data_IF_705274730848
#
_entry.id   IF_705274730848
#
_cell.length_a   1.000
_cell.length_b   1.000
_cell.length_c   1.000
_cell.angle_alpha   90.00
_cell.angle_beta   90.00
_cell.angle_gamma   90.00
#
_symmetry.space_group_name_H-M   'P 1'
#
loop_
_entity.id
_entity.type
_entity.pdbx_description
1 polymer ?
#
# COMPACT_ATOMS: atom_id res chain seq x y z
N UNK A 1 -7.79 -4.28 -20.93
CA UNK A 1 -8.92 -4.22 -20.40
C UNK A 1 -8.57 -4.92 -18.53
N UNK A 2 -8.10 -5.87 -18.79
CA UNK A 2 -7.88 -7.02 -17.36
C UNK A 2 -6.47 -6.12 -17.08
N UNK A 3 -5.33 -5.40 -17.37
CA UNK A 3 -4.29 -4.99 -16.96
C UNK A 3 -4.64 -3.49 -16.12
N UNK A 4 -5.43 -2.92 -17.13
CA UNK A 4 -6.06 -1.55 -16.88
C UNK A 4 -7.00 -1.56 -15.63
N UNK A 5 -7.17 -2.53 -15.04
CA UNK A 5 -8.13 -2.73 -13.90
C UNK A 5 -7.15 -2.89 -13.04
N UNK A 6 -5.84 -4.07 -13.06
CA UNK A 6 -5.12 -4.51 -11.70
C UNK A 6 -4.30 -2.69 -12.09
N UNK A 7 -3.93 -1.73 -12.95
CA UNK A 7 -3.10 -1.17 -12.48
C UNK A 7 -3.55 0.24 -11.80
N UNK A 8 -5.21 0.30 -12.10
CA UNK A 8 -5.94 1.64 -11.39
C UNK A 8 -6.18 0.70 -10.08
N UNK A 9 -6.51 -0.43 -9.85
CA UNK A 9 -6.58 -1.08 -8.58
C UNK A 9 -5.15 -0.93 -7.59
N UNK A 10 -4.40 -1.76 -8.00
CA UNK A 10 -2.77 -1.38 -7.87
C UNK A 10 -2.75 0.23 -6.83
N UNK A 11 -2.86 1.09 -8.18
CA UNK A 11 -2.48 2.56 -7.81
C UNK A 11 -3.41 3.21 -6.23
N UNK A 12 -4.67 2.95 -6.70
CA UNK A 12 -5.83 3.19 -5.55
C UNK A 12 -5.15 2.39 -4.14
N UNK A 13 -5.03 1.17 -4.32
CA UNK A 13 -4.50 0.55 -2.86
C UNK A 13 -3.09 1.03 -2.45
N UNK A 14 -2.11 1.23 -3.32
CA UNK A 14 -1.11 1.63 -3.07
C UNK A 14 -0.57 3.51 -2.11
N UNK A 15 -1.60 3.93 -3.16
CA UNK A 15 -1.26 5.55 -2.56
C UNK A 15 -2.29 5.67 -2.05
N UNK A 16 -3.47 4.98 -1.73
CA UNK A 16 -4.27 5.41 -0.26
C UNK A 16 -3.53 4.75 0.85
N UNK A 17 -3.23 4.25 0.83
CA UNK A 17 -2.77 3.12 1.93
C UNK A 17 -0.93 3.91 2.95
N UNK A 18 -0.51 4.61 1.39
CA UNK A 18 1.07 5.57 1.88
C UNK A 18 0.54 6.64 2.65
N UNK A 19 -1.01 7.20 2.55
CA UNK A 19 -1.05 8.18 3.24
C UNK A 19 -1.81 8.41 5.17
N UNK A 20 -2.20 7.10 5.14
CA UNK A 20 -3.44 6.46 6.14
C UNK A 20 -1.60 6.69 7.29
N UNK A 21 -0.81 6.31 7.40
CA UNK A 21 0.68 6.10 8.45
C UNK A 21 0.89 7.26 8.79
N UNK A 22 1.14 8.25 7.55
CA UNK A 22 1.86 9.40 8.03
C UNK A 22 0.35 10.08 9.05
N UNK A 23 -0.75 9.97 8.37
CA UNK A 23 -1.76 10.84 9.02
C UNK A 23 -1.81 9.86 10.40
N UNK A 24 -1.71 8.93 11.02
CA UNK A 24 -2.16 8.51 11.73
C UNK A 24 -1.37 8.33 13.10
N UNK A 25 0.45 8.76 12.30
CA UNK A 25 1.23 9.24 13.44
C UNK A 25 1.35 10.59 13.75
N UNK A 26 0.67 11.78 12.77
CA UNK A 26 0.81 13.34 13.39
C UNK A 26 -0.31 13.34 13.87
N UNK A 27 -1.65 13.31 13.36
CA UNK A 27 -2.70 13.22 14.11
C UNK A 27 -3.27 13.23 15.29
N UNK A 28 -2.90 11.51 15.25
CA UNK A 28 -3.16 10.59 16.70
C UNK A 28 -1.99 10.45 17.70
N UNK A 29 -1.16 9.92 17.14
CA UNK A 29 0.39 10.35 18.19
C UNK A 29 0.79 11.29 18.37
N UNK A 30 0.82 12.78 17.72
CA UNK A 30 1.04 14.17 18.06
C UNK A 30 2.73 13.81 17.39
N UNK A 31 3.11 13.04 16.55
CA UNK A 31 4.95 13.09 16.36
C UNK A 31 4.63 14.12 15.65
N UNK A 32 5.86 14.73 15.12
CA UNK A 32 6.81 15.62 14.34
C UNK A 32 6.56 15.10 12.47
N UNK A 33 6.57 16.06 11.81
CA UNK A 33 7.23 15.54 10.49
C UNK A 33 8.25 14.87 10.59
N UNK A 34 9.02 15.14 10.80
CA UNK A 34 10.14 14.30 11.21
C UNK A 34 10.49 12.72 11.81
N UNK A 35 10.05 12.95 12.62
CA UNK A 35 9.55 11.38 13.36
C UNK A 35 8.76 10.74 12.68
N UNK A 36 7.56 11.09 11.99
CA UNK A 36 6.81 10.25 11.03
C UNK A 36 7.58 9.92 10.04
N UNK A 37 8.65 10.79 9.12
CA UNK A 37 9.12 10.87 7.91
C UNK A 37 10.51 9.41 8.69
N UNK A 38 11.13 9.33 9.75
CA UNK A 38 11.66 7.99 10.01
C UNK A 38 11.13 7.13 10.56
N UNK A 39 9.66 7.15 11.60
CA UNK A 39 9.04 6.14 11.78
C UNK A 39 8.30 5.42 10.26
N UNK A 40 7.97 6.19 9.51
CA UNK A 40 7.87 5.52 7.97
C UNK A 40 9.00 4.60 7.18
N UNK A 41 10.02 5.62 7.64
CA UNK A 41 11.61 4.39 6.72
C UNK A 41 11.18 3.13 6.41
N UNK A 42 11.25 2.69 7.98
CA UNK A 42 10.88 0.95 8.01
C UNK A 42 10.46 0.09 6.77
N UNK A 43 8.70 1.18 6.22
CA UNK A 43 8.51 0.28 4.93
C UNK A 43 9.57 0.43 3.64
N UNK A 44 9.81 1.69 3.69
CA UNK A 44 10.49 1.66 2.65
C UNK A 44 11.75 0.94 2.72
N UNK A 45 12.36 0.72 3.55
CA UNK A 45 13.66 -0.51 3.74
C UNK A 45 13.03 -1.94 3.49
N UNK A 46 12.06 -2.45 3.96
CA UNK A 46 10.97 -3.33 3.94
C UNK A 46 10.79 -3.89 1.89
N UNK A 47 10.43 -2.79 1.87
CA UNK A 47 10.12 -2.71 0.17
C UNK A 47 11.45 -2.78 -0.61
N UNK A 48 12.64 -2.23 -0.65
CA UNK A 48 13.62 -2.08 -0.83
C UNK A 48 14.66 -3.25 -0.84
N UNK A 49 14.67 -4.25 -0.04
CA UNK A 49 14.96 -5.57 0.41
C UNK A 49 14.49 -6.54 -0.42
N UNK A 50 12.92 -6.82 -0.59
CA UNK A 50 12.17 -7.38 -1.30
C UNK A 50 12.68 -7.28 -2.42
N UNK A 51 12.13 -6.35 -3.07
CA UNK A 51 12.74 -5.90 -4.97
C UNK A 51 13.35 -6.67 -5.72
N UNK A 52 15.02 -7.02 -5.07
CA UNK A 52 15.92 -8.39 -5.39
C UNK A 52 15.25 -9.54 -5.14
N UNK A 53 14.87 -10.18 -4.41
CA UNK A 53 13.97 -11.40 -4.33
C UNK A 53 13.18 -11.31 -5.11
N UNK A 54 12.22 -10.17 -4.74
CA UNK A 54 10.86 -10.38 -6.44
C UNK A 54 11.31 -10.19 -7.68
N UNK A 55 11.88 -9.86 -8.08
CA UNK A 55 12.98 -9.97 -9.35
C UNK A 55 13.65 -11.41 -9.30
N UNK A 56 14.09 -12.19 -8.95
CA UNK A 56 14.77 -13.58 -9.08
C UNK A 56 13.30 -14.29 -8.87
N UNK A 57 12.51 -14.28 -8.56
CA UNK A 57 11.28 -14.99 -8.45
C UNK A 57 10.43 -15.02 -9.57
N UNK A 58 10.50 -13.48 -9.73
CA UNK A 58 9.97 -13.18 -11.32
C UNK A 58 10.35 -13.87 -12.28
N UNK A 59 11.78 -13.75 -12.59
CA UNK A 59 12.41 -14.35 -13.35
C UNK A 59 11.98 -16.34 -13.57
N UNK A 60 12.69 -16.72 -12.84
CA UNK A 60 12.49 -18.06 -12.03
C UNK A 60 10.38 -18.67 -12.53
N UNK A 61 9.37 -18.14 -11.64
CA UNK A 61 7.83 -18.48 -11.87
C UNK A 61 7.12 -17.55 -12.42
N UNK A 62 7.95 -16.48 -12.94
CA UNK A 62 6.68 -16.04 -14.29
C UNK A 62 6.36 -14.50 -13.44
N UNK A 63 5.59 -13.53 -13.60
CA UNK A 63 5.25 -12.66 -12.92
C UNK A 63 3.60 -12.41 -12.28
N UNK A 64 3.00 -12.96 -12.96
CA UNK A 64 1.85 -13.74 -12.48
C UNK A 64 1.54 -14.19 -11.49
N UNK A 65 2.02 -15.50 -10.60
CA UNK A 65 2.10 -15.71 -9.65
C UNK A 65 2.91 -15.59 -8.70
N UNK A 66 4.13 -14.52 -8.91
CA UNK A 66 4.65 -13.72 -7.91
C UNK A 66 3.98 -12.63 -7.46
N UNK A 67 2.99 -11.44 -8.13
CA UNK A 67 2.30 -10.62 -8.20
C UNK A 67 1.07 -11.54 -7.13
N UNK A 68 0.80 -12.46 -7.24
CA UNK A 68 -0.86 -13.20 -6.53
C UNK A 68 -0.14 -13.17 -5.12
N UNK A 69 1.09 -14.02 -5.44
CA UNK A 69 1.35 -14.18 -3.63
C UNK A 69 1.87 -12.60 -2.77
N UNK A 70 2.50 -11.93 -3.94
CA UNK A 70 2.97 -10.20 -3.28
C UNK A 70 1.59 -10.11 -2.79
N UNK A 71 0.25 -9.80 -3.50
CA UNK A 71 -0.81 -9.26 -3.26
C UNK A 71 -1.55 -9.70 -2.17
N UNK A 72 -1.53 -10.68 -2.24
CA UNK A 72 -2.01 -11.55 -0.74
C UNK A 72 -1.45 -11.21 0.24
N UNK A 73 0.31 -11.35 0.30
CA UNK A 73 1.33 -11.30 1.50
C UNK A 73 0.85 -9.83 2.26
N UNK A 74 0.74 -8.62 0.97
CA UNK A 74 0.08 -7.47 1.09
C UNK A 74 -0.98 -7.42 1.85
N UNK A 75 -2.05 -8.00 1.56
CA UNK A 75 -3.55 -7.73 1.97
C UNK A 75 -3.38 -8.19 3.69
N UNK A 76 -2.37 -9.52 4.09
CA UNK A 76 -2.28 -10.15 5.41
C UNK A 76 -1.90 -9.40 5.94
N UNK A 77 -1.03 -8.90 5.44
CA UNK A 77 0.20 -8.03 6.31
C UNK A 77 -0.48 -6.01 6.59
N UNK A 78 -1.74 -6.06 5.68
CA UNK A 78 -2.28 -5.23 6.49
C UNK A 78 -3.31 -5.28 7.95
N UNK A 79 -4.01 -6.58 7.84
CA UNK A 79 -4.49 -7.37 9.08
C UNK A 79 -3.98 -6.26 10.32
N UNK A 80 -3.04 -6.37 10.56
CA UNK A 80 -2.25 -6.06 11.57
C UNK A 80 -2.52 -4.65 12.04
N UNK A 81 -2.73 -3.70 10.90
CA UNK A 81 -3.16 -2.25 11.30
C UNK A 81 -4.47 -1.66 11.06
N UNK A 82 -5.34 -2.69 11.02
CA UNK A 82 -6.83 -2.69 11.05
C UNK A 82 -6.97 -2.84 12.76
N UNK A 83 -5.85 -4.08 13.29
CA UNK A 83 -6.19 -3.75 14.93
C UNK A 83 -5.17 -2.91 15.51
N UNK A 84 -4.90 -1.77 15.09
CA UNK A 84 -3.83 -0.61 15.87
C UNK A 84 -4.84 0.09 16.76
N UNK A 85 -4.44 -0.24 17.98
CA UNK A 85 -4.91 0.81 19.34
C UNK A 85 -4.31 1.86 19.42
N UNK A 86 -4.69 3.26 19.97
CA UNK A 86 -3.98 4.45 20.47
C UNK A 86 -2.62 4.08 21.25
N UNK A 87 -2.54 2.98 21.92
CA UNK A 87 -1.19 2.33 22.86
C UNK A 87 -0.11 1.06 22.14
N UNK A 88 -0.62 1.17 21.00
CA UNK A 88 -0.21 -0.20 20.05
C UNK A 88 1.60 0.38 20.01
N UNK A 89 2.81 -0.72 20.08
CA UNK A 89 4.19 -0.17 20.65
C UNK A 89 4.44 0.08 19.37
N UNK A 90 5.36 0.88 19.02
CA UNK A 90 6.17 1.68 18.03
C UNK A 90 7.02 0.59 17.36
N UNK A 91 7.37 -0.33 17.85
CA UNK A 91 8.52 -1.42 17.65
C UNK A 91 7.48 -2.49 16.68
N UNK A 92 6.56 -2.60 17.43
CA UNK A 92 5.89 -3.43 16.95
C UNK A 92 5.24 -2.79 15.57
N UNK A 93 4.99 -1.59 15.34
CA UNK A 93 4.45 -1.05 13.93
C UNK A 93 5.65 -0.69 13.03
N UNK A 94 6.84 -0.61 13.45
CA UNK A 94 8.23 -0.71 12.83
C UNK A 94 8.39 -1.98 12.13
N UNK A 95 8.48 -3.32 12.97
CA UNK A 95 8.09 -4.43 12.76
C UNK A 95 6.95 -5.15 10.93
N UNK A 96 6.13 -4.82 11.51
CA UNK A 96 5.19 -4.68 10.47
C UNK A 96 5.00 -4.31 9.09
N UNK A 97 5.46 -2.45 9.63
CA UNK A 97 5.53 -1.98 8.18
C UNK A 97 7.02 -2.47 6.95
N UNK A 98 8.01 -2.73 7.81
CA UNK A 98 9.11 -3.54 7.24
C UNK A 98 8.15 -5.27 6.75
N UNK A 99 7.84 -5.59 7.38
CA UNK A 99 6.93 -6.78 6.71
C UNK A 99 6.01 -6.68 5.10
N UNK A 100 5.12 -5.11 5.55
CA UNK A 100 4.45 -4.62 4.45
C UNK A 100 5.22 -4.48 3.41
N UNK A 101 5.83 -3.49 3.69
CA UNK A 101 6.81 -2.82 2.65
C UNK A 101 7.27 -3.61 1.98
N UNK A 102 8.07 -4.63 2.67
CA UNK A 102 8.22 -6.03 1.68
C UNK A 102 7.16 -7.04 0.83
N UNK A 103 5.78 -6.87 1.29
CA UNK A 103 5.00 -7.56 0.64
C UNK A 103 4.52 -6.67 -0.88
N UNK A 104 4.63 -5.34 -0.42
CA UNK A 104 4.23 -4.54 -1.27
C UNK A 104 5.32 -4.42 -3.02
N UNK A 105 6.51 -4.70 -1.88
CA UNK A 105 7.82 -4.66 -3.44
C UNK A 105 7.90 -5.62 -3.88
N UNK A 106 7.41 -6.85 -3.15
CA UNK A 106 7.09 -8.02 -4.24
C UNK A 106 6.00 -8.09 -4.93
N UNK A 107 4.71 -7.52 -4.82
CA UNK A 107 3.59 -7.31 -5.51
C UNK A 107 3.96 -6.62 -6.82
N UNK A 108 4.17 -5.25 -6.97
CA UNK A 108 4.34 -3.71 -7.36
C UNK A 108 4.81 -4.43 -8.90
N UNK A 109 6.45 -4.62 -8.81
CA UNK A 109 7.31 -4.65 -10.29
C UNK A 109 6.68 -6.49 -10.73
N UNK A 110 6.59 -7.31 -9.97
CA UNK A 110 5.75 -8.60 -10.95
C UNK A 110 4.54 -8.51 -11.65
N UNK A 111 3.53 -7.46 -10.86
CA UNK A 111 2.42 -7.01 -11.09
C UNK A 111 2.61 -6.15 -12.68
N UNK A 112 3.25 -5.20 -12.55
CA UNK A 112 4.13 -4.38 -13.83
C UNK A 112 4.16 -5.63 -14.90
N UNK A 113 5.30 -6.22 -14.90
CA UNK A 113 5.71 -7.08 -15.94
C UNK A 113 4.59 -7.89 -16.27
N UNK A 114 4.24 -8.89 -15.33
CA UNK A 114 2.43 -9.34 -16.19
C UNK A 114 1.81 -8.81 -16.87
N UNK A 115 1.35 -7.30 -16.13
CA UNK A 115 0.54 -6.27 -17.23
C UNK A 115 0.89 -6.46 -18.76
N UNK A 116 2.66 -5.87 -18.98
CA UNK A 116 3.21 -5.70 -19.80
C UNK A 116 3.57 -7.37 -20.78
N UNK A 117 3.26 -8.18 -19.88
CA UNK A 117 3.55 -9.34 -21.18
C UNK A 117 2.02 -9.94 -21.23
N UNK A 118 1.48 -9.28 -21.01
CA UNK A 118 -0.10 -9.18 -21.84
C UNK A 118 -0.29 -8.84 -23.10
N UNK A 119 0.90 -8.15 -23.12
CA UNK A 119 0.69 -6.85 -24.03
C UNK A 119 1.57 -7.29 -25.39
N UNK A 120 1.05 -6.80 -26.66
CA UNK A 120 1.92 -7.41 -28.02
C UNK A 120 3.31 -6.32 -27.78
N UNK A 121 4.45 -6.24 -28.09
CA UNK A 121 6.01 -5.73 -28.31
C UNK A 121 5.22 -4.31 -29.17
N UNK A 122 4.49 -4.13 -29.64
CA UNK A 122 4.27 -2.96 -30.64
C UNK A 122 3.32 -1.92 -29.92
N UNK A 123 2.41 -2.66 -29.24
CA UNK A 123 2.01 -1.84 -27.70
C UNK A 123 2.38 -1.82 -26.68
N UNK A 124 3.06 -2.33 -25.94
CA UNK A 124 3.88 -1.57 -25.03
C UNK A 124 4.48 -0.45 -24.89
N UNK A 125 4.86 0.52 -25.91
CA UNK A 125 5.20 1.77 -26.10
C UNK A 125 4.11 2.60 -26.21
N UNK A 126 2.68 2.30 -26.26
CA UNK A 126 1.82 3.28 -26.30
C UNK A 126 0.66 2.99 -25.07
N UNK A 127 0.60 2.15 -24.49
CA UNK A 127 0.57 0.99 -23.30
C UNK A 127 1.00 1.38 -21.94
N UNK A 128 2.62 2.18 -21.65
CA UNK A 128 3.11 2.07 -20.68
C UNK A 128 2.15 3.80 -20.06
N UNK A 129 2.28 4.72 -21.22
CA UNK A 129 1.77 5.98 -21.03
C UNK A 129 0.38 5.95 -20.32
N UNK A 130 -0.66 5.11 -20.95
CA UNK A 130 -1.96 4.38 -20.79
C UNK A 130 -2.35 4.15 -18.96
N UNK A 131 -1.07 3.43 -18.72
CA UNK A 131 -1.25 2.09 -17.25
C UNK A 131 -0.76 3.46 -16.31
N UNK A 132 -0.14 3.96 -16.64
CA UNK A 132 0.66 4.68 -15.88
C UNK A 132 -0.11 6.08 -15.10
N UNK A 133 -0.95 6.27 -15.93
CA UNK A 133 -2.12 7.39 -16.05
C UNK A 133 -3.05 6.47 -14.99
N UNK A 134 -3.41 5.44 -15.39
CA UNK A 134 -4.65 4.60 -14.93
C UNK A 134 -4.04 4.72 -13.50
N UNK A 135 -3.08 3.89 -13.25
CA UNK A 135 -2.14 4.09 -11.87
C UNK A 135 -2.17 5.26 -11.13
N UNK A 136 -1.88 6.58 -11.67
CA UNK A 136 -2.10 8.21 -10.43
C UNK A 136 -3.94 7.96 -10.64
N UNK A 137 -4.62 7.90 -11.72
CA UNK A 137 -5.96 7.74 -11.48
C UNK A 137 -6.96 7.48 -10.12
N UNK A 138 -6.08 5.84 -9.89
CA UNK A 138 -6.65 4.89 -9.18
C UNK A 138 -6.11 5.33 -7.97
N UNK A 139 -4.49 5.98 -7.71
CA UNK A 139 -4.42 6.58 -6.27
C UNK A 139 -4.55 7.67 -5.74
N UNK A 140 -5.20 8.88 -6.83
CA UNK A 140 -6.38 9.67 -6.47
C UNK A 140 -7.62 9.27 -6.06
N UNK A 141 -7.81 8.56 -6.59
CA UNK A 141 -9.85 8.12 -6.63
C UNK A 141 -9.41 7.22 -4.97
N UNK A 142 -8.49 6.28 -4.47
CA UNK A 142 -8.16 5.64 -3.46
C UNK A 142 -7.64 6.47 -2.57
N UNK A 143 -6.84 7.53 -2.44
CA UNK A 143 -6.33 8.35 -1.18
C UNK A 143 -7.88 9.17 -0.96
N UNK A 144 -8.90 9.63 -1.96
CA UNK A 144 -9.87 10.29 -1.99
C UNK A 144 -10.55 9.39 -1.01
N UNK A 145 -11.22 8.19 -1.40
CA UNK A 145 -11.89 7.43 -0.85
C UNK A 145 -11.86 7.12 0.65
N UNK A 146 -10.52 6.68 1.05
CA UNK A 146 -9.62 6.69 2.28
C UNK A 146 -9.88 7.54 3.38
N UNK A 147 -9.02 9.10 2.37
CA UNK A 147 -9.83 10.00 3.32
C UNK A 147 -10.82 10.46 4.16
N UNK A 148 -11.85 10.78 2.82
CA UNK A 148 -13.30 10.53 3.36
C UNK A 148 -13.92 9.53 4.36
N UNK A 149 -13.46 7.86 4.08
CA UNK A 149 -13.62 7.17 4.99
C UNK A 149 -13.10 7.90 6.55
N UNK A 150 -12.39 7.78 6.54
CA UNK A 150 -11.30 8.69 7.88
C UNK A 150 -11.60 9.39 8.60
N UNK A 151 -12.22 10.47 7.65
CA UNK A 151 -13.15 11.95 8.48
C UNK A 151 -14.43 11.57 8.47
N UNK A 152 -14.99 10.19 8.01
CA UNK A 152 -16.28 10.43 8.65
C UNK A 152 -16.09 9.46 9.48
N UNK A 153 -15.07 8.13 9.85
CA UNK A 153 -14.84 7.71 11.05
C UNK A 153 -14.71 8.67 11.91
N UNK A 154 -14.07 9.58 12.02
CA UNK A 154 -13.71 10.52 12.78
C UNK A 154 -14.32 11.58 13.24
N UNK A 155 -15.19 11.92 12.74
CA UNK A 155 -16.47 12.49 13.12
C UNK A 155 -17.37 12.65 14.34
N UNK A 156 -17.38 10.99 14.53
CA UNK A 156 -17.91 10.28 15.56
C UNK A 156 -16.67 10.11 16.69
N UNK A 157 -15.41 10.04 16.70
CA UNK A 157 -14.50 9.93 17.58
C UNK A 157 -14.84 11.00 18.49
N UNK A 158 -15.00 10.74 19.91
CA UNK A 158 -14.64 11.64 20.79
C UNK A 158 -13.67 11.40 21.66
N UNK A 159 -13.08 10.30 21.31
CA UNK A 159 -12.00 9.52 22.44
C UNK A 159 -10.89 9.15 21.87
N UNK A 160 -9.96 9.17 21.95
CA UNK A 160 -8.39 9.05 21.52
C UNK A 160 -8.74 7.23 20.59
N UNK A 161 -9.30 6.50 21.40
CA UNK A 161 -9.73 5.15 21.44
C UNK A 161 -10.76 5.00 19.93
N UNK A 162 -11.52 5.66 19.85
CA UNK A 162 -12.46 5.78 18.79
C UNK A 162 -11.56 6.20 18.11
N UNK A 163 -11.10 7.67 17.83
CA UNK A 163 -9.99 8.00 16.62
C UNK A 163 -9.64 6.79 15.90
N UNK A 164 -8.39 6.13 16.80
CA UNK A 164 -7.91 4.47 16.70
C UNK A 164 -8.89 3.68 15.92
N UNK A 165 -9.70 3.69 16.57
CA UNK A 165 -10.38 2.32 15.25
C UNK A 165 -10.88 3.00 13.87
N UNK A 166 -11.27 4.88 14.15
CA UNK A 166 -11.64 4.52 12.68
C UNK A 166 -10.09 4.77 11.83
N UNK A 167 -8.95 5.13 11.91
CA UNK A 167 -8.05 4.58 11.22
C UNK A 167 -7.74 3.12 10.66
N UNK A 168 -8.46 2.17 12.22
CA UNK A 168 -8.37 0.61 11.85
C UNK A 168 -9.36 0.56 10.52
N UNK A 169 -10.54 0.66 10.51
CA UNK A 169 -11.50 0.85 9.72
C UNK A 169 -11.05 0.84 8.38
N UNK A 170 -10.15 2.61 7.78
CA UNK A 170 -10.03 3.18 6.86
C UNK A 170 -9.01 2.09 6.40
N UNK A 171 -7.88 1.45 7.02
CA UNK A 171 -6.75 0.39 6.77
C UNK A 171 -7.98 -0.74 6.05
N UNK A 172 -8.51 -1.43 7.01
CA UNK A 172 -9.47 -2.65 6.70
C UNK A 172 -9.95 -1.97 5.10
N UNK A 173 -10.24 -0.77 4.23
CA UNK A 173 -10.57 -0.42 3.18
C UNK A 173 -9.45 -0.15 2.21
N UNK A 174 -8.05 -0.47 2.58
CA UNK A 174 -6.92 -0.50 2.11
C UNK A 174 -6.48 -1.70 1.38
#
# INVERSE_FOLDING_TARGET
>A
AAASIVMFALGAAFFGAMILMPLYWQELRGFSVIQTGLLTGPQGLGMALAMPVAARMTDRYGGGPVALVGVLSTAVMTIPFALIGAHTSVAYLCVVMVLRGAAMGASFMPAMTAAFAALDRTEVSHATPQLNVLNRVGGSIGTTILAVVLANAARGAHTEAAAAQAYGTAFWWS
#
